data_IF_374693905724
#
_entry.id   IF_374693905724
#
_cell.length_a   1.000
_cell.length_b   1.000
_cell.length_c   1.000
_cell.angle_alpha   90.00
_cell.angle_beta   90.00
_cell.angle_gamma   90.00
#
_symmetry.space_group_name_H-M   'P 1'
#
loop_
_entity.id
_entity.type
_entity.pdbx_description
1 polymer ?
#
# COMPACT_ATOMS: atom_id res chain seq x y z
N UNK A 1 -31.47 9.26 7.81
CA UNK A 1 -30.75 10.37 8.16
C UNK A 1 -31.66 11.32 7.33
N UNK A 2 -32.10 12.65 7.56
CA UNK A 2 -32.89 13.44 6.59
C UNK A 2 -31.70 14.06 5.30
N UNK A 3 -32.21 14.53 4.05
CA UNK A 3 -31.25 14.72 2.88
C UNK A 3 -31.73 16.39 3.29
N UNK A 4 -30.50 16.88 2.68
CA UNK A 4 -30.47 18.31 2.77
C UNK A 4 -31.69 18.99 1.54
N UNK A 5 -31.84 20.28 2.41
CA UNK A 5 -32.74 21.04 1.20
C UNK A 5 -32.75 20.88 -0.11
N UNK A 6 -33.62 20.47 -1.14
CA UNK A 6 -33.35 20.76 -1.93
C UNK A 6 -33.36 22.47 -2.79
N UNK A 7 -32.82 23.39 -2.94
CA UNK A 7 -32.74 24.88 -3.23
C UNK A 7 -32.74 24.80 -4.71
N UNK A 8 -32.31 26.22 -5.03
CA UNK A 8 -31.99 26.92 -6.09
C UNK A 8 -31.05 27.37 -6.47
N UNK A 9 -29.57 27.77 -7.25
CA UNK A 9 -28.40 27.46 -7.53
C UNK A 9 -28.41 28.78 -6.99
N UNK A 10 -28.91 30.13 -6.60
CA UNK A 10 -28.21 30.90 -6.58
C UNK A 10 -28.75 30.91 -4.89
N UNK A 11 -29.91 30.62 -3.86
CA UNK A 11 -29.77 30.03 -2.73
C UNK A 11 -28.89 29.18 -2.08
N UNK A 12 -28.33 28.03 -3.27
CA UNK A 12 -27.36 27.07 -2.65
C UNK A 12 -25.91 28.39 -2.43
N UNK A 13 -25.53 29.18 -3.43
CA UNK A 13 -24.27 30.15 -3.70
C UNK A 13 -24.62 30.89 -2.89
N UNK A 14 -25.16 31.69 -2.15
CA UNK A 14 -25.73 32.79 -1.22
C UNK A 14 -25.41 31.74 0.35
N UNK A 15 -25.68 30.50 0.72
CA UNK A 15 -25.07 30.19 1.66
C UNK A 15 -23.92 29.51 1.91
N UNK A 16 -22.93 29.00 0.42
CA UNK A 16 -22.26 28.73 0.49
C UNK A 16 -21.02 29.30 0.27
N UNK A 17 -21.53 30.40 0.22
CA UNK A 17 -20.36 32.36 0.40
C UNK A 17 -20.45 32.37 1.69
N UNK A 18 -21.79 32.19 2.49
CA UNK A 18 -21.23 32.51 4.54
C UNK A 18 -20.45 31.38 4.69
N UNK A 19 -20.70 30.09 4.49
CA UNK A 19 -20.37 28.80 4.83
C UNK A 19 -18.32 29.18 4.46
N UNK A 20 -18.01 29.51 3.34
CA UNK A 20 -16.88 30.54 2.93
C UNK A 20 -15.59 30.94 3.75
N UNK A 21 -16.59 32.14 4.71
CA UNK A 21 -16.25 32.51 5.35
C UNK A 21 -15.37 31.84 6.79
N UNK A 22 -16.29 31.25 7.18
CA UNK A 22 -15.69 30.59 8.38
C UNK A 22 -14.91 29.29 7.66
N UNK A 23 -15.20 28.70 6.68
CA UNK A 23 -14.13 27.58 6.74
C UNK A 23 -12.35 28.26 6.36
N UNK A 24 -12.51 29.83 5.82
CA UNK A 24 -11.33 30.50 5.31
C UNK A 24 -10.61 30.76 7.00
N UNK A 25 -11.52 31.25 7.97
CA UNK A 25 -11.10 31.52 9.30
C UNK A 25 -10.67 30.51 10.41
N UNK A 26 -10.95 29.02 9.54
CA UNK A 26 -10.57 27.62 10.23
C UNK A 26 -9.30 27.50 9.64
N UNK A 27 -8.98 28.06 8.50
CA UNK A 27 -7.89 27.83 7.58
C UNK A 27 -6.66 28.93 8.36
N UNK A 28 -7.07 29.94 8.87
CA UNK A 28 -6.02 30.89 9.26
C UNK A 28 -6.15 30.73 10.74
N UNK A 29 -6.46 29.59 11.59
CA UNK A 29 -6.78 29.31 12.40
C UNK A 29 -5.76 27.91 13.21
N UNK A 30 -5.93 27.35 12.07
CA UNK A 30 -4.95 26.36 11.60
C UNK A 30 -3.91 26.61 11.34
N UNK A 31 -3.37 27.66 10.14
CA UNK A 31 -2.08 28.01 10.10
C UNK A 31 -1.70 28.69 11.56
N UNK A 32 -1.98 29.04 12.11
CA UNK A 32 -1.66 29.65 13.44
C UNK A 32 -1.23 28.73 14.84
N UNK A 33 -1.94 27.82 14.53
CA UNK A 33 -1.66 26.47 15.35
C UNK A 33 -0.82 25.73 15.04
N UNK A 34 -0.40 25.54 13.46
CA UNK A 34 0.84 24.77 13.43
C UNK A 34 2.10 25.54 13.51
N UNK A 35 2.17 27.37 13.54
CA UNK A 35 2.98 28.02 13.82
C UNK A 35 3.55 27.72 15.48
N UNK A 36 2.37 27.67 16.30
CA UNK A 36 2.54 27.14 17.95
C UNK A 36 2.88 26.18 18.24
N UNK A 37 2.78 25.17 17.14
CA UNK A 37 3.27 23.60 17.36
C UNK A 37 5.09 23.29 17.51
N UNK A 38 4.96 24.43 15.94
CA UNK A 38 6.63 24.38 15.64
C UNK A 38 7.61 25.20 16.52
N UNK A 39 7.06 26.46 17.29
CA UNK A 39 7.60 27.05 18.33
C UNK A 39 7.81 26.43 19.80
N UNK A 40 7.30 25.12 20.14
CA UNK A 40 6.69 24.52 21.21
C UNK A 40 8.78 24.20 21.86
N UNK A 41 8.80 23.93 22.72
CA UNK A 41 10.15 24.02 23.56
C UNK A 41 10.16 22.10 23.26
N UNK A 42 11.37 22.02 23.31
CA UNK A 42 12.08 20.57 22.84
C UNK A 42 12.84 19.98 24.00
N UNK A 43 12.63 18.32 23.98
CA UNK A 43 13.26 17.69 25.34
C UNK A 43 14.35 16.96 24.05
N UNK A 44 15.92 17.11 24.96
CA UNK A 44 16.59 16.35 24.26
C UNK A 44 16.70 15.02 24.55
N UNK A 45 16.77 13.79 23.79
CA UNK A 45 16.69 12.44 23.96
C UNK A 45 18.10 12.02 24.25
N UNK A 46 18.58 11.50 25.40
CA UNK A 46 19.59 11.07 25.92
C UNK A 46 19.91 9.25 25.86
N UNK A 47 18.80 8.83 25.39
CA UNK A 47 18.46 7.50 26.11
C UNK A 47 18.88 6.95 24.14
N UNK A 48 19.44 5.61 24.19
CA UNK A 48 19.75 5.24 23.72
C UNK A 48 19.27 4.04 23.18
N UNK A 49 18.13 4.69 22.15
CA UNK A 49 17.28 3.29 21.66
C UNK A 49 17.81 2.45 20.27
N UNK A 50 17.41 1.59 20.19
CA UNK A 50 17.94 0.66 19.13
C UNK A 50 16.46 -0.33 19.23
N UNK A 51 16.19 -0.05 17.72
CA UNK A 51 15.12 -1.01 17.04
C UNK A 51 15.44 -2.04 16.37
N UNK A 52 14.57 -2.77 15.68
CA UNK A 52 14.87 -3.72 14.51
C UNK A 52 13.92 -3.61 13.50
N UNK A 53 14.75 -4.08 12.12
CA UNK A 53 14.01 -3.94 10.73
C UNK A 53 14.60 -5.29 10.20
N UNK A 54 14.20 -5.60 8.86
CA UNK A 54 14.62 -6.76 8.58
C UNK A 54 16.29 -7.16 8.43
N UNK A 55 16.46 -5.90 7.55
CA UNK A 55 18.50 -5.49 7.93
C UNK A 55 19.34 -5.63 9.33
N UNK A 56 18.85 -5.52 10.46
CA UNK A 56 19.28 -6.12 11.71
C UNK A 56 18.50 -4.96 12.52
N UNK A 57 19.75 -4.49 13.24
CA UNK A 57 19.63 -3.56 14.43
C UNK A 57 19.75 -1.62 13.71
N UNK A 58 18.84 -1.12 14.33
CA UNK A 58 18.83 0.44 13.61
C UNK A 58 18.62 1.62 14.91
N UNK A 59 19.78 2.50 14.98
CA UNK A 59 19.47 3.45 16.34
C UNK A 59 18.36 4.63 15.88
N UNK A 60 18.17 5.11 16.96
CA UNK A 60 17.16 6.09 16.99
C UNK A 60 17.47 7.50 15.21
N UNK A 61 18.76 7.89 15.59
CA UNK A 61 19.77 8.65 14.68
C UNK A 61 19.50 7.66 13.58
N UNK A 62 19.79 6.11 12.94
CA UNK A 62 19.38 5.90 12.14
C UNK A 62 18.40 6.12 11.42
N UNK A 63 17.32 6.05 11.92
CA UNK A 63 15.71 6.00 11.72
C UNK A 63 15.58 7.41 11.02
N UNK A 64 16.44 8.60 11.08
CA UNK A 64 16.53 9.98 10.44
C UNK A 64 16.39 9.71 9.23
N UNK A 65 17.21 8.99 8.43
CA UNK A 65 17.84 8.38 7.11
C UNK A 65 18.61 9.98 6.68
N UNK A 66 19.17 10.78 7.53
CA UNK A 66 20.53 11.58 6.72
C UNK A 66 19.52 12.98 6.89
N UNK A 67 18.10 12.60 7.45
CA UNK A 67 17.22 14.11 7.60
C UNK A 67 17.79 14.62 8.69
N UNK A 68 16.65 16.07 8.95
CA UNK A 68 16.82 16.31 10.09
C UNK A 68 15.48 16.45 10.88
N UNK A 69 14.52 15.62 10.59
CA UNK A 69 13.55 15.67 11.41
C UNK A 69 12.78 14.26 10.67
N UNK A 70 11.99 13.61 11.94
CA UNK A 70 11.57 12.50 11.82
C UNK A 70 10.49 12.41 13.00
N UNK A 71 8.82 11.71 11.65
CA UNK A 71 7.79 11.61 12.38
C UNK A 71 8.01 9.99 12.54
N UNK A 72 7.48 9.90 13.63
CA UNK A 72 6.84 8.36 14.17
C UNK A 72 4.97 8.34 14.94
N UNK A 73 5.09 7.31 13.76
CA UNK A 73 3.62 6.85 14.06
C UNK A 73 4.25 5.86 15.05
N UNK A 74 3.39 5.98 16.32
CA UNK A 74 3.25 4.94 17.14
C UNK A 74 1.98 3.62 16.65
N UNK A 75 2.46 2.74 15.81
CA UNK A 75 1.18 1.95 15.08
C UNK A 75 1.16 0.86 16.69
N UNK A 76 -0.11 0.90 16.67
CA UNK A 76 -0.92 -0.59 17.58
C UNK A 76 -0.72 -2.45 16.79
N UNK A 77 0.25 -2.87 17.58
CA UNK A 77 0.68 -3.85 17.28
C UNK A 77 1.32 -4.72 18.07
N UNK A 78 0.81 -5.46 19.31
CA UNK A 78 1.54 -6.01 20.79
C UNK A 78 2.41 -7.62 19.95
N UNK A 79 2.87 -7.80 20.94
CA UNK A 79 3.81 -8.96 20.81
C UNK A 79 2.81 -10.27 20.16
N UNK A 80 1.75 -10.02 20.70
CA UNK A 80 0.42 -11.01 21.29
C UNK A 80 -0.14 -11.14 19.61
N UNK A 81 -0.18 -10.37 19.15
CA UNK A 81 -0.87 -10.18 17.75
C UNK A 81 -0.82 -10.50 16.57
N UNK A 82 -1.47 -10.57 15.42
CA UNK A 82 -1.12 -11.45 14.48
C UNK A 82 -1.86 -10.37 13.13
N UNK A 83 -2.27 -9.38 13.50
CA UNK A 83 -2.91 -8.49 12.87
C UNK A 83 -3.26 -7.41 13.35
N UNK A 84 -2.91 -6.20 12.30
CA UNK A 84 -2.69 -4.75 12.93
C UNK A 84 -3.73 -4.01 13.47
N UNK A 85 -4.04 -2.91 13.95
CA UNK A 85 -5.41 -2.68 14.95
C UNK A 85 -5.93 -1.92 13.68
N UNK A 86 -7.28 -1.93 13.05
CA UNK A 86 -8.07 -1.30 12.34
C UNK A 86 -7.77 0.48 12.00
N UNK A 87 -7.95 1.26 13.22
CA UNK A 87 -7.86 2.23 13.34
C UNK A 87 -6.20 2.96 13.16
N UNK A 88 -5.33 1.76 13.44
CA UNK A 88 -3.81 2.48 13.07
C UNK A 88 -3.48 2.06 11.47
N UNK A 89 -4.45 0.87 11.10
CA UNK A 89 -4.03 1.04 9.34
C UNK A 89 -4.55 1.52 8.39
N UNK A 90 -6.14 2.31 8.69
CA UNK A 90 -6.53 3.08 8.11
C UNK A 90 -6.05 4.58 7.85
N UNK A 91 -4.88 5.22 8.46
CA UNK A 91 -4.22 5.93 8.78
C UNK A 91 -2.89 5.86 8.51
N UNK A 92 -2.69 4.73 8.01
CA UNK A 92 -1.28 4.30 6.91
C UNK A 92 -1.29 4.17 5.93
N UNK A 93 -2.89 3.59 5.11
CA UNK A 93 -3.55 3.98 3.96
C UNK A 93 -3.56 5.42 3.97
N UNK A 94 -3.70 6.38 4.87
CA UNK A 94 -4.04 7.68 4.77
C UNK A 94 -2.43 8.37 4.02
N UNK A 95 -1.48 7.70 4.15
CA UNK A 95 -0.27 8.38 4.15
C UNK A 95 0.10 8.06 2.75
N UNK A 96 0.40 9.43 2.10
CA UNK A 96 0.88 10.00 0.63
C UNK A 96 2.00 9.44 0.36
N UNK A 97 2.45 9.57 -1.00
CA UNK A 97 3.66 9.54 -1.47
C UNK A 97 5.06 10.42 -0.33
N UNK A 98 5.52 9.50 -0.03
CA UNK A 98 6.67 10.21 1.31
C UNK A 98 7.67 11.03 0.68
N UNK A 99 7.67 10.78 -0.82
CA UNK A 99 9.23 11.68 -1.18
C UNK A 99 8.84 13.31 -1.13
N UNK A 100 7.21 13.82 -0.63
CA UNK A 100 6.85 15.28 -0.46
C UNK A 100 7.25 15.28 0.88
N UNK A 101 7.61 14.64 1.79
CA UNK A 101 7.91 14.76 2.99
C UNK A 101 9.50 14.66 3.23
N UNK A 102 9.80 13.62 1.92
CA UNK A 102 11.40 13.42 1.91
C UNK A 102 12.47 14.90 1.00
N UNK A 103 11.52 15.27 0.29
CA UNK A 103 12.00 16.79 -0.40
C UNK A 103 12.17 17.84 0.63
N UNK A 104 10.91 17.99 1.84
CA UNK A 104 11.42 18.73 2.82
C UNK A 104 11.94 18.40 4.35
N UNK A 105 13.18 17.60 4.27
CA UNK A 105 13.94 16.83 5.28
C UNK A 105 13.69 16.33 6.19
N UNK A 106 12.43 15.21 5.96
CA UNK A 106 11.20 14.87 7.24
C UNK A 106 11.29 13.55 6.87
N UNK A 107 11.74 12.64 7.60
CA UNK A 107 11.07 10.83 7.21
C UNK A 107 10.23 10.74 8.32
N UNK A 108 9.37 9.79 7.60
CA UNK A 108 8.19 8.86 8.50
C UNK A 108 8.19 7.73 8.46
N UNK A 109 7.73 6.94 9.64
CA UNK A 109 8.14 5.73 10.09
C UNK A 109 7.31 5.38 11.69
N UNK A 110 6.53 3.84 11.22
CA UNK A 110 6.48 3.42 12.14
C UNK A 110 7.19 2.19 12.96
N UNK A 111 6.83 2.71 13.96
CA UNK A 111 7.03 1.78 15.47
C UNK A 111 5.92 0.66 16.06
N UNK A 112 6.68 -0.29 16.48
CA UNK A 112 5.14 -1.30 17.03
C UNK A 112 6.11 -2.12 17.94
N UNK A 113 5.59 -2.88 18.79
CA UNK A 113 6.31 -3.61 19.96
C UNK A 113 6.02 -4.77 19.62
N UNK A 114 5.85 -6.03 18.17
CA UNK A 114 5.70 -7.18 17.70
C UNK A 114 6.88 -7.06 16.90
N UNK A 115 7.60 -8.46 17.08
CA UNK A 115 8.83 -8.68 16.25
C UNK A 115 8.72 -8.63 14.66
N UNK A 116 10.15 -7.92 14.03
CA UNK A 116 10.35 -7.92 13.34
C UNK A 116 9.47 -8.52 11.68
N UNK A 117 9.44 -9.95 11.74
CA UNK A 117 8.76 -10.75 11.61
C UNK A 117 7.04 -10.57 10.94
N UNK A 118 6.77 -10.83 12.36
CA UNK A 118 5.35 -9.79 12.53
C UNK A 118 4.95 -8.57 11.58
N UNK A 119 5.69 -7.90 11.80
CA UNK A 119 5.58 -6.33 11.01
C UNK A 119 5.89 -6.09 9.56
N UNK A 120 6.99 -7.09 9.13
CA UNK A 120 7.20 -7.57 7.58
C UNK A 120 5.52 -8.20 7.20
N UNK A 121 5.43 -9.32 7.64
CA UNK A 121 4.39 -10.03 6.84
C UNK A 121 3.16 -9.17 6.63
N UNK A 122 2.73 -8.11 7.57
CA UNK A 122 1.71 -7.27 7.67
C UNK A 122 1.59 -6.39 6.73
N UNK A 123 2.98 -5.65 6.78
CA UNK A 123 3.29 -4.49 5.69
C UNK A 123 3.22 -5.34 4.52
N UNK A 124 3.88 -6.16 3.97
CA UNK A 124 3.96 -6.89 2.77
C UNK A 124 2.34 -7.06 1.76
N UNK A 125 1.49 -7.83 3.50
CA UNK A 125 0.22 -7.66 2.86
C UNK A 125 -0.43 -6.62 3.22
N UNK A 126 -0.12 -5.36 3.44
CA UNK A 126 -1.13 -4.15 3.27
C UNK A 126 -0.48 -3.31 1.74
N UNK A 127 -0.02 -3.51 1.49
CA UNK A 127 1.43 -3.21 0.07
C UNK A 127 1.71 -1.95 0.79
N UNK A 128 1.98 -1.84 1.92
CA UNK A 128 2.61 -0.34 2.91
C UNK A 128 4.32 -0.38 1.83
N UNK A 129 4.99 1.24 2.00
CA UNK A 129 6.18 1.03 1.64
C UNK A 129 7.19 2.42 2.58
N UNK A 130 6.09 2.20 3.61
CA UNK A 130 6.53 3.40 5.25
C UNK A 130 7.57 2.43 5.43
N UNK A 131 8.83 2.80 6.07
CA UNK A 131 9.39 1.87 6.91
C UNK A 131 8.65 1.61 8.43
N UNK A 132 9.29 0.45 8.83
CA UNK A 132 8.39 0.42 9.93
C UNK A 132 9.42 -0.71 10.98
N UNK A 133 9.42 -0.22 12.48
CA UNK A 133 10.76 -0.91 13.08
C UNK A 133 9.59 -1.35 14.54
N UNK A 134 10.70 -2.77 14.68
CA UNK A 134 10.47 -3.12 15.95
C UNK A 134 11.08 -2.56 17.23
N UNK A 135 10.55 -1.94 18.12
CA UNK A 135 10.82 -2.23 19.68
C UNK A 135 10.94 -2.68 20.53
N UNK A 136 10.37 -4.10 19.96
CA UNK A 136 10.58 -5.37 20.96
C UNK A 136 12.04 -5.32 22.00
N UNK A 137 11.39 -5.15 23.39
CA UNK A 137 12.66 -5.51 24.12
C UNK A 137 12.93 -4.23 24.57
N UNK A 138 12.49 -3.06 24.23
CA UNK A 138 13.36 -1.65 24.86
C UNK A 138 12.33 -1.40 25.07
N UNK A 139 12.59 -0.51 26.05
CA UNK A 139 11.63 0.96 26.98
C UNK A 139 10.65 2.19 25.85
N UNK A 140 11.14 2.16 24.66
CA UNK A 140 10.93 2.89 23.89
C UNK A 140 9.00 3.37 23.90
N UNK A 141 8.10 2.62 23.57
CA UNK A 141 7.00 2.76 23.57
C UNK A 141 6.25 2.79 25.57
N UNK A 142 6.86 3.01 26.58
CA UNK A 142 6.40 3.49 27.36
C UNK A 142 6.76 4.89 27.72
N UNK A 143 8.24 5.18 27.54
CA UNK A 143 9.00 6.62 27.56
C UNK A 143 8.15 7.84 26.48
N UNK A 144 7.64 7.36 25.87
CA UNK A 144 6.71 8.11 24.51
C UNK A 144 5.14 7.58 25.11
N UNK A 145 4.63 6.84 25.97
CA UNK A 145 3.11 6.59 26.25
C UNK A 145 2.57 6.46 25.17
N UNK A 146 2.94 5.51 24.05
CA UNK A 146 2.10 4.58 23.35
C UNK A 146 1.59 3.28 24.28
N UNK A 147 2.45 2.73 24.79
CA UNK A 147 1.81 1.70 25.55
C UNK A 147 2.11 1.47 27.17
N UNK A 148 1.18 1.15 27.60
CA UNK A 148 0.35 1.23 29.21
C UNK A 148 0.48 0.24 29.97
N UNK A 149 1.56 0.14 31.03
CA UNK A 149 2.23 -1.12 31.19
C UNK A 149 2.45 -0.55 33.16
N UNK A 150 1.97 -0.12 33.99
CA UNK A 150 2.11 0.25 35.52
C UNK A 150 3.04 -0.36 36.35
N UNK A 151 3.90 -1.84 35.78
CA UNK A 151 4.41 -2.90 36.22
C UNK A 151 6.28 -2.12 35.52
N UNK A 152 5.97 -1.15 34.55
CA UNK A 152 7.22 -1.12 33.52
C UNK A 152 7.07 0.50 33.76
N UNK A 153 6.28 1.40 33.72
CA UNK A 153 6.40 2.64 34.22
C UNK A 153 4.41 3.23 34.51
N UNK A 154 4.80 4.04 34.98
CA UNK A 154 3.57 5.18 35.48
C UNK A 154 2.80 5.38 34.02
N UNK A 155 1.25 4.60 34.55
CA UNK A 155 0.31 4.93 33.37
C UNK A 155 0.23 6.78 32.49
N UNK A 156 0.30 6.66 31.82
CA UNK A 156 0.28 8.84 31.24
C UNK A 156 0.35 8.04 29.67
N UNK A 157 -1.64 8.64 29.78
CA UNK A 157 -1.77 9.03 27.94
C UNK A 157 -2.55 9.87 27.36
N UNK A 158 -1.60 10.72 26.64
CA UNK A 158 -2.23 12.05 26.21
C UNK A 158 -2.31 12.80 27.33
N UNK A 159 -1.10 12.98 28.10
CA UNK A 159 -0.92 13.74 29.24
C UNK A 159 -1.68 13.45 30.52
N UNK A 160 -2.79 12.32 30.60
CA UNK A 160 -2.97 12.07 31.49
C UNK A 160 -2.93 10.99 32.30
N UNK A 161 -2.56 11.16 34.17
CA UNK A 161 -2.42 9.98 34.45
C UNK A 161 -3.78 8.82 34.70
N UNK A 162 -3.14 8.02 35.21
CA UNK A 162 -4.26 6.77 35.23
C UNK A 162 -5.57 7.28 36.23
N UNK A 163 -5.29 8.49 36.96
CA UNK A 163 -6.68 9.18 37.73
C UNK A 163 -7.45 10.00 37.23
N UNK A 164 -6.81 10.91 36.45
CA UNK A 164 -7.40 11.71 35.47
C UNK A 164 -8.47 10.78 34.27
N UNK A 165 -7.40 9.59 34.21
CA UNK A 165 -8.32 8.96 32.72
C UNK A 165 -9.46 8.19 33.60
N UNK A 166 -9.39 7.60 34.27
CA UNK A 166 -10.86 7.39 35.15
C UNK A 166 -11.74 8.57 35.72
N UNK A 167 -10.87 9.81 36.12
CA UNK A 167 -11.98 10.88 35.98
C UNK A 167 -13.32 11.47 35.26
N UNK A 168 -12.39 11.31 33.59
CA UNK A 168 -12.69 11.33 32.49
C UNK A 168 -14.05 10.21 32.07
N UNK A 169 -13.64 9.19 32.65
CA UNK A 169 -14.48 7.59 32.46
C UNK A 169 -13.83 7.32 30.98
N UNK A 170 -12.31 7.29 31.06
CA UNK A 170 -11.57 6.40 29.96
C UNK A 170 -10.76 5.67 30.57
N UNK A 171 -10.87 4.60 31.57
CA UNK A 171 -10.23 3.59 32.13
C UNK A 171 -9.26 2.94 31.29
N UNK A 172 -9.89 2.36 30.12
CA UNK A 172 -9.28 1.61 29.24
C UNK A 172 -8.11 1.96 29.05
N UNK A 173 -7.59 3.29 28.76
CA UNK A 173 -6.47 3.79 28.18
C UNK A 173 -5.19 3.43 29.36
N UNK A 174 -5.48 2.81 30.78
CA UNK A 174 -4.58 2.23 31.71
C UNK A 174 -3.70 1.38 31.25
N UNK A 175 -4.08 0.75 30.06
CA UNK A 175 -3.21 -0.92 30.00
C UNK A 175 -3.25 -0.71 28.33
N UNK A 176 -2.47 -1.40 28.19
CA UNK A 176 -1.88 -2.03 26.88
C UNK A 176 -1.02 -0.61 25.66
N UNK A 177 -0.99 -1.12 24.54
CA UNK A 177 -0.79 -0.20 23.62
C UNK A 177 -1.99 0.74 22.72
N UNK A 178 -1.28 1.73 22.70
CA UNK A 178 -2.21 2.95 22.32
C UNK A 178 -1.75 3.67 21.20
N UNK A 179 -2.18 4.26 20.03
CA UNK A 179 -1.67 5.15 19.07
C UNK A 179 -1.58 6.17 19.32
N UNK A 180 -0.30 6.79 18.56
CA UNK A 180 0.64 7.93 18.98
C UNK A 180 1.09 8.70 17.91
N UNK A 181 1.27 9.71 17.83
CA UNK A 181 2.63 10.20 16.90
C UNK A 181 3.58 10.93 17.83
N UNK A 182 4.73 11.05 17.76
CA UNK A 182 6.01 11.86 17.59
C UNK A 182 6.79 12.14 16.90
N UNK A 183 7.36 13.74 17.23
CA UNK A 183 7.58 14.69 16.37
C UNK A 183 9.32 14.99 16.82
N UNK A 184 10.52 14.70 15.95
CA UNK A 184 11.49 14.68 16.41
C UNK A 184 12.65 15.64 15.53
N UNK A 185 13.39 16.36 15.92
CA UNK A 185 14.53 17.40 15.22
C UNK A 185 15.99 16.51 15.74
N UNK A 186 16.59 16.51 14.99
CA UNK A 186 18.20 16.06 15.04
C UNK A 186 19.06 17.63 14.65
N UNK A 187 20.10 18.15 15.16
CA UNK A 187 21.50 18.60 15.59
C UNK A 187 22.75 18.00 15.68
N UNK A 188 23.16 17.60 14.39
CA UNK A 188 24.34 16.46 14.41
C UNK A 188 23.60 15.29 14.36
N UNK A 189 24.27 14.67 15.89
CA UNK A 189 23.71 13.53 16.36
C UNK A 189 23.04 13.50 17.52
N UNK A 190 22.91 14.93 18.24
CA UNK A 190 21.68 14.97 19.24
C UNK A 190 20.10 15.38 18.51
N UNK A 191 19.60 14.46 19.15
CA UNK A 191 17.99 14.47 18.96
C UNK A 191 17.22 14.77 20.17
N UNK A 192 16.19 15.79 19.63
CA UNK A 192 15.35 16.38 20.36
C UNK A 192 14.08 15.95 20.11
N UNK A 193 12.91 15.67 20.93
CA UNK A 193 11.50 15.10 21.10
C UNK A 193 10.91 17.06 21.05
N UNK A 194 10.03 16.96 20.08
CA UNK A 194 9.37 18.76 19.91
C UNK A 194 8.04 17.91 20.12
N UNK A 195 7.10 17.42 19.79
CA UNK A 195 5.76 17.68 19.62
C UNK A 195 5.40 16.02 20.02
N UNK A 196 4.41 15.94 20.80
CA UNK A 196 3.76 14.25 20.47
C UNK A 196 2.16 14.71 20.47
N UNK A 197 1.21 14.17 20.01
CA UNK A 197 -0.30 14.08 19.67
C UNK A 197 -0.72 12.63 20.09
N UNK A 198 -2.12 12.60 20.50
CA UNK A 198 -2.68 10.94 20.73
C UNK A 198 -4.06 11.25 20.23
N UNK A 199 -4.77 10.13 20.62
CA UNK A 199 -6.36 9.95 20.44
C UNK A 199 -6.88 10.92 18.60
N UNK A 200 -8.23 11.37 19.19
CA UNK A 200 -8.60 12.33 17.89
C UNK A 200 -7.64 13.37 17.41
N UNK A 201 -6.33 13.70 18.52
CA UNK A 201 -5.39 14.89 17.76
C UNK A 201 -4.58 14.76 16.58
N UNK A 202 -5.32 12.76 16.04
CA UNK A 202 -4.85 12.39 14.96
C UNK A 202 -5.28 12.27 13.62
N UNK A 203 -7.22 13.04 13.95
CA UNK A 203 -8.07 12.97 13.33
C UNK A 203 -7.74 13.54 12.08
N UNK A 204 -6.76 14.72 12.14
CA UNK A 204 -6.22 15.59 10.54
C UNK A 204 -5.33 14.42 9.32
N UNK A 205 -4.98 13.16 10.17
CA UNK A 205 -3.91 12.89 9.50
C UNK A 205 -4.77 11.64 8.68
N UNK A 206 -6.59 11.56 9.32
CA UNK A 206 -6.89 10.35 8.37
C UNK A 206 -7.95 10.97 6.72
N UNK A 207 -7.19 10.64 5.84
CA UNK A 207 -7.87 11.46 4.73
C UNK A 207 -9.10 10.89 4.45
N UNK A 208 -9.73 9.43 4.73
CA UNK A 208 -10.88 9.40 4.35
C UNK A 208 -11.90 10.16 5.83
N UNK A 209 -11.81 10.67 6.50
CA UNK A 209 -12.81 11.84 7.33
C UNK A 209 -12.50 12.97 7.03
N UNK A 210 -11.27 13.51 6.12
CA UNK A 210 -10.91 14.53 5.64
C UNK A 210 -12.16 14.38 3.91
N UNK A 211 -12.44 13.70 3.55
CA UNK A 211 -13.42 13.58 2.43
C UNK A 211 -14.76 13.06 2.80
N UNK A 212 -15.05 12.28 3.76
CA UNK A 212 -16.39 12.62 4.47
C UNK A 212 -17.15 13.36 4.71
N UNK A 213 -16.53 14.32 5.57
CA UNK A 213 -16.88 15.67 5.75
C UNK A 213 -17.30 16.66 5.33
N UNK A 214 -16.60 16.69 3.75
CA UNK A 214 -17.11 17.30 2.54
C UNK A 214 -18.09 16.35 2.01
N UNK A 215 -18.99 15.58 2.61
CA UNK A 215 -20.48 15.10 1.81
C UNK A 215 -21.15 15.67 2.80
N UNK A 216 -22.61 15.34 2.56
CA UNK A 216 -23.32 15.62 3.62
C UNK A 216 -24.49 14.61 4.15
N UNK A 217 -23.15 13.47 4.23
CA UNK A 217 -24.06 12.30 5.18
C UNK A 217 -22.58 12.68 5.87
N UNK A 218 -21.77 13.20 6.22
CA UNK A 218 -20.55 13.11 6.89
C UNK A 218 -19.67 12.27 7.02
N UNK A 219 -19.40 11.61 8.32
CA UNK A 219 -19.21 10.41 8.76
C UNK A 219 -20.18 9.23 9.44
N UNK A 220 -20.19 8.39 8.35
CA UNK A 220 -21.23 7.38 8.71
C UNK A 220 -20.80 7.04 9.60
N UNK A 221 -19.65 6.27 9.88
CA UNK A 221 -19.20 5.46 10.91
C UNK A 221 -17.84 6.21 12.08
N UNK A 222 -17.34 5.02 12.99
CA UNK A 222 -16.40 5.82 14.39
C UNK A 222 -15.02 5.25 13.68
N UNK A 223 -14.11 5.46 14.22
CA UNK A 223 -12.67 5.32 13.48
C UNK A 223 -12.27 3.77 13.86
N UNK A 224 -12.86 2.91 14.81
CA UNK A 224 -13.48 1.99 15.00
C UNK A 224 -14.08 0.42 14.56
N UNK A 225 -14.91 1.42 13.73
CA UNK A 225 -15.90 0.78 12.51
C UNK A 225 -15.03 0.15 11.08
N UNK A 226 -14.01 0.58 10.85
CA UNK A 226 -13.22 0.64 9.76
C UNK A 226 -12.52 -0.44 9.69
N UNK A 227 -12.34 -1.20 8.55
CA UNK A 227 -12.13 -2.36 8.00
C UNK A 227 -10.86 -2.43 7.84
N UNK A 228 -9.64 -3.38 7.75
CA UNK A 228 -8.39 -3.31 7.03
C UNK A 228 -8.56 -3.59 5.35
N UNK A 229 -7.81 -2.47 4.73
CA UNK A 229 -8.61 -2.47 3.11
C UNK A 229 -8.61 -3.89 2.67
N UNK A 230 -8.29 -4.89 3.02
CA UNK A 230 -8.12 -6.09 2.03
C UNK A 230 -9.14 -6.96 2.72
N UNK A 231 -10.13 -6.41 3.48
CA UNK A 231 -11.04 -7.37 4.62
C UNK A 231 -12.75 -6.73 4.01
N UNK A 232 -12.78 -5.75 3.20
CA UNK A 232 -14.39 -5.13 2.79
C UNK A 232 -14.79 -6.28 1.87
N UNK A 233 -15.95 -6.86 2.20
CA UNK A 233 -16.78 -7.52 1.48
C UNK A 233 -17.91 -7.06 0.50
N UNK A 234 -17.86 -7.61 -0.52
CA UNK A 234 -18.46 -6.79 -1.61
C UNK A 234 -20.04 -6.56 -1.51
N UNK A 235 -20.28 -6.95 -0.22
CA UNK A 235 -22.00 -6.24 0.27
C UNK A 235 -21.33 -4.81 1.10
N UNK A 236 -20.46 -4.82 1.95
CA UNK A 236 -19.97 -3.52 2.19
C UNK A 236 -19.54 -2.53 1.27
N UNK A 237 -18.76 -2.78 -0.10
CA UNK A 237 -18.64 -2.08 -1.16
C UNK A 237 -19.93 -2.44 -2.11
N UNK A 238 -20.91 -2.46 -1.99
CA UNK A 238 -22.32 -2.60 -2.89
C UNK A 238 -22.64 -1.23 -3.31
N UNK A 239 -22.74 -0.88 -4.31
CA UNK A 239 -23.19 0.75 -4.46
C UNK A 239 -21.99 1.60 -4.65
N UNK A 240 -21.16 1.14 -4.64
CA UNK A 240 -19.60 1.96 -5.11
C UNK A 240 -19.33 1.27 -6.31
N UNK A 241 -20.35 1.80 -7.30
CA UNK A 241 -19.40 1.48 -8.84
C UNK A 241 -18.63 2.31 -9.01
N UNK A 242 -17.34 1.83 -9.26
CA UNK A 242 -16.29 1.88 -9.58
C UNK A 242 -16.67 2.41 -11.25
N UNK A 243 -16.97 3.45 -10.94
CA UNK A 243 -18.07 3.90 -12.47
C UNK A 243 -17.11 5.31 -12.84
N UNK A 244 -15.97 4.55 -13.40
CA UNK A 244 -15.10 5.24 -14.44
C UNK A 244 -15.38 4.05 -15.05
N UNK A 245 -16.65 3.21 -15.01
CA UNK A 245 -17.00 2.34 -16.84
C UNK A 245 -17.63 3.55 -17.71
N UNK A 246 -16.73 3.85 -18.44
CA UNK A 246 -17.02 4.33 -19.27
C UNK A 246 -17.58 3.45 -20.12
N UNK A 247 -19.47 3.55 -20.45
CA UNK A 247 -20.23 3.29 -21.42
C UNK A 247 -20.15 1.76 -21.81
N UNK A 248 -21.46 1.40 -20.89
CA UNK A 248 -22.21 0.04 -21.94
C UNK A 248 -21.75 -0.38 -23.16
N UNK A 249 -21.13 -1.45 -23.30
CA UNK A 249 -21.36 -3.02 -23.99
C UNK A 249 -21.29 -3.89 -23.07
N UNK A 250 -22.59 -4.71 -22.97
CA UNK A 250 -22.94 -5.87 -22.67
C UNK A 250 -21.84 -6.46 -21.77
N UNK A 251 -22.37 -6.88 -20.58
CA UNK A 251 -22.09 -8.10 -19.40
C UNK A 251 -20.44 -9.01 -19.94
N UNK A 252 -19.37 -8.89 -19.51
CA UNK A 252 -18.63 -9.86 -19.84
C UNK A 252 -17.75 -9.42 -18.19
N UNK A 253 -16.60 -10.53 -17.94
CA UNK A 253 -16.10 -10.59 -16.68
C UNK A 253 -14.60 -9.78 -16.92
N UNK A 254 -14.30 -8.92 -16.39
CA UNK A 254 -12.78 -8.60 -17.08
C UNK A 254 -11.87 -8.69 -16.25
N UNK A 255 -11.05 -9.58 -16.54
CA UNK A 255 -9.72 -9.83 -16.07
C UNK A 255 -8.72 -8.52 -16.16
N UNK A 256 -7.55 -8.53 -15.44
CA UNK A 256 -6.73 -7.36 -15.36
C UNK A 256 -6.31 -7.76 -16.76
N UNK A 257 -4.97 -7.39 -17.54
CA UNK A 257 -3.83 -7.31 -18.31
C UNK A 257 -2.91 -8.60 -18.12
N UNK A 258 -2.32 -8.49 -16.81
CA UNK A 258 -1.49 -9.17 -15.48
C UNK A 258 -2.32 -10.61 -15.88
N UNK A 259 -3.33 -10.84 -15.20
CA UNK A 259 -3.64 -11.93 -15.30
C UNK A 259 -4.08 -12.32 -16.68
N UNK A 260 -4.59 -12.12 -17.86
CA UNK A 260 -4.71 -12.69 -19.29
C UNK A 260 -3.13 -13.15 -19.54
N UNK A 261 -2.55 -12.23 -19.37
CA UNK A 261 -1.08 -12.54 -18.99
C UNK A 261 -0.37 -14.28 -18.66
N UNK A 262 -0.84 -14.00 -17.16
CA UNK A 262 -0.43 -15.46 -16.60
C UNK A 262 -1.18 -16.25 -17.12
N UNK A 263 -2.15 -15.99 -17.58
CA UNK A 263 -3.00 -17.32 -17.92
C UNK A 263 -3.12 -17.95 -19.18
N UNK A 264 -2.22 -16.41 -20.13
CA UNK A 264 -1.72 -17.27 -21.62
C UNK A 264 -0.67 -17.92 -20.81
N UNK A 265 0.20 -17.52 -20.53
CA UNK A 265 1.60 -18.10 -20.16
C UNK A 265 1.62 -19.30 -19.44
N UNK A 266 0.68 -19.86 -18.33
CA UNK A 266 0.10 -20.67 -17.67
C UNK A 266 -0.40 -21.78 -19.04
N UNK A 267 -1.53 -20.89 -19.73
CA UNK A 267 -1.96 -22.31 -20.40
C UNK A 267 -1.33 -22.55 -22.01
N UNK A 268 -0.15 -21.78 -22.44
CA UNK A 268 1.11 -22.19 -22.84
C UNK A 268 1.78 -23.44 -22.42
N UNK A 269 1.97 -22.97 -21.12
CA UNK A 269 2.99 -23.90 -20.46
C UNK A 269 2.10 -25.66 -20.11
N UNK A 270 1.22 -25.34 -20.00
CA UNK A 270 0.34 -26.59 -19.82
C UNK A 270 -0.12 -27.14 -21.27
N UNK A 271 -0.28 -26.50 -22.06
CA UNK A 271 -0.93 -26.74 -23.04
C UNK A 271 -2.08 -27.05 -23.90
N UNK A 272 -2.91 -25.74 -23.04
CA UNK A 272 -4.12 -25.78 -22.85
C UNK A 272 -4.45 -24.91 -24.29
N UNK A 273 -5.27 -25.79 -25.18
CA UNK A 273 -5.21 -24.79 -26.53
C UNK A 273 -6.32 -23.80 -26.87
N UNK A 274 -7.42 -24.04 -25.25
CA UNK A 274 -9.21 -23.58 -25.42
C UNK A 274 -8.35 -22.15 -24.24
N UNK A 275 -7.82 -21.98 -23.51
CA UNK A 275 -7.45 -21.00 -22.93
C UNK A 275 -6.60 -20.32 -23.84
N UNK A 276 -5.75 -20.51 -24.60
CA UNK A 276 -4.84 -19.97 -25.22
C UNK A 276 -5.59 -19.26 -26.37
N UNK A 277 -6.79 -19.65 -26.77
CA UNK A 277 -7.11 -19.19 -28.39
C UNK A 277 -8.34 -18.26 -27.47
N UNK A 278 -8.63 -18.30 -26.17
CA UNK A 278 -9.59 -17.43 -25.41
C UNK A 278 -8.85 -16.07 -25.25
N UNK A 279 -7.46 -16.26 -25.07
CA UNK A 279 -6.49 -14.75 -24.70
C UNK A 279 -6.40 -14.37 -25.62
N UNK A 280 -6.27 -14.82 -27.25
CA UNK A 280 -6.09 -14.10 -28.16
C UNK A 280 -7.07 -13.17 -28.95
N UNK A 281 -6.24 -11.86 -29.53
CA UNK A 281 -7.49 -11.26 -30.51
C UNK A 281 -7.38 -11.74 -31.48
N UNK A 282 -8.18 -11.94 -32.32
CA UNK A 282 -8.28 -12.18 -33.56
C UNK A 282 -7.62 -11.41 -34.68
N UNK A 283 -6.89 -10.17 -34.71
CA UNK A 283 -5.55 -9.26 -35.23
C UNK A 283 -4.74 -9.27 -34.83
N UNK A 284 -4.33 -10.32 -33.59
CA UNK A 284 -2.68 -10.19 -32.85
C UNK A 284 -1.32 -10.06 -33.72
N UNK A 285 -0.28 -9.33 -33.29
CA UNK A 285 0.26 -9.11 -33.27
C UNK A 285 1.68 -10.05 -32.84
N UNK A 286 1.92 -11.39 -32.80
CA UNK A 286 3.24 -11.97 -32.17
C UNK A 286 4.77 -11.55 -33.09
N UNK A 287 5.57 -11.26 -32.03
CA UNK A 287 6.60 -10.94 -32.54
C UNK A 287 7.83 -12.22 -31.83
N UNK A 288 9.00 -12.43 -31.99
CA UNK A 288 9.60 -13.31 -31.10
C UNK A 288 11.27 -13.00 -32.53
N UNK A 289 11.97 -13.49 -31.59
CA UNK A 289 13.77 -13.88 -32.34
C UNK A 289 13.66 -14.47 -33.47
N UNK A 290 12.44 -15.22 -33.63
CA UNK A 290 12.67 -16.09 -34.76
C UNK A 290 11.51 -16.10 -35.50
N UNK A 291 10.54 -15.45 -35.55
CA UNK A 291 9.40 -14.89 -36.06
C UNK A 291 8.71 -14.15 -36.11
N UNK A 292 7.68 -13.50 -37.23
CA UNK A 292 6.67 -12.30 -37.01
C UNK A 292 5.19 -13.10 -37.54
N UNK A 293 4.62 -13.46 -36.63
CA UNK A 293 2.98 -13.86 -37.11
C UNK A 293 2.01 -12.76 -36.58
N UNK A 294 1.08 -12.85 -37.95
CA UNK A 294 -0.02 -11.81 -37.50
C UNK A 294 -1.42 -12.76 -37.79
N UNK A 295 -2.31 -12.68 -36.81
CA UNK A 295 -3.79 -13.26 -37.01
C UNK A 295 -4.10 -14.20 -35.75
N UNK A 296 -4.54 -14.66 -34.92
CA UNK A 296 -4.94 -15.56 -33.98
C UNK A 296 -4.41 -16.93 -34.43
N UNK A 297 -4.81 -17.43 -35.95
CA UNK A 297 -4.85 -18.90 -36.27
C UNK A 297 -3.72 -19.07 -36.63
N UNK A 298 -2.26 -18.66 -37.45
CA UNK A 298 -0.53 -18.48 -37.79
C UNK A 298 -0.50 -18.96 -35.92
N UNK A 299 -0.85 -17.92 -35.34
CA UNK A 299 0.28 -17.99 -33.91
C UNK A 299 -0.12 -19.06 -33.13
N UNK A 300 -1.80 -19.33 -32.94
CA UNK A 300 -2.11 -20.84 -32.49
C UNK A 300 -1.08 -21.87 -33.32
N UNK A 301 -1.40 -21.99 -34.37
CA UNK A 301 -0.67 -23.02 -34.77
C UNK A 301 1.09 -23.05 -34.47
N UNK A 302 1.60 -22.11 -34.59
CA UNK A 302 3.57 -21.68 -33.76
C UNK A 302 3.66 -22.46 -32.94
N UNK A 303 2.34 -22.20 -31.61
CA UNK A 303 2.53 -22.13 -30.46
C UNK A 303 2.16 -23.66 -29.86
N UNK A 304 1.14 -23.96 -30.72
CA UNK A 304 1.14 -25.48 -30.43
C UNK A 304 1.61 -26.37 -31.02
N UNK A 305 2.89 -25.94 -32.09
CA UNK A 305 4.07 -26.91 -32.50
C UNK A 305 5.37 -26.86 -31.79
N UNK A 306 5.05 -25.34 -31.01
CA UNK A 306 6.35 -25.46 -29.77
C UNK A 306 5.95 -25.68 -28.69
N UNK A 307 4.51 -26.11 -27.76
CA UNK A 307 4.35 -26.34 -26.82
C UNK A 307 4.42 -28.16 -26.87
N UNK A 308 4.51 -28.89 -27.61
CA UNK A 308 5.35 -30.12 -27.76
C UNK A 308 6.22 -30.39 -27.51
N UNK A 309 6.87 -29.56 -27.36
CA UNK A 309 8.61 -29.57 -26.64
C UNK A 309 8.80 -29.08 -25.59
N UNK A 310 7.78 -28.75 -24.34
CA UNK A 310 7.51 -27.57 -23.59
C UNK A 310 7.02 -28.49 -22.56
N UNK A 311 7.37 -28.82 -21.58
CA UNK A 311 7.41 -30.09 -19.97
C UNK A 311 6.76 -29.11 -19.54
N UNK A 312 6.97 -27.47 -19.24
CA UNK A 312 5.84 -26.48 -18.52
C UNK A 312 7.31 -25.09 -17.93
N UNK A 313 6.29 -24.52 -17.33
CA UNK A 313 6.43 -22.75 -17.44
C UNK A 313 6.62 -22.82 -15.64
N UNK A 314 7.53 -22.24 -15.50
CA UNK A 314 7.87 -21.33 -13.75
C UNK A 314 7.63 -20.03 -14.22
N UNK A 315 6.50 -19.23 -13.73
CA UNK A 315 6.74 -17.95 -13.36
C UNK A 315 8.00 -17.17 -12.38
N UNK A 316 8.27 -16.49 -13.13
CA UNK A 316 9.33 -16.03 -12.35
C UNK A 316 8.70 -14.33 -11.19
N UNK A 317 8.31 -13.46 -12.29
CA UNK A 317 7.56 -12.32 -12.38
C UNK A 317 6.25 -12.46 -13.66
N UNK A 318 5.59 -11.35 -12.98
CA UNK A 318 4.73 -10.53 -13.52
C UNK A 318 4.44 -8.98 -13.16
N UNK A 319 4.41 -8.52 -13.86
CA UNK A 319 4.24 -6.72 -13.73
C UNK A 319 3.38 -6.09 -15.07
N UNK A 320 2.55 -5.09 -14.80
CA UNK A 320 1.62 -4.26 -15.58
C UNK A 320 1.22 -3.21 -15.41
N UNK A 321 0.28 -2.30 -15.84
CA UNK A 321 -0.67 -1.22 -16.12
C UNK A 321 -1.87 -1.93 -16.45
N UNK A 322 -2.47 -0.56 -16.78
CA UNK A 322 -4.08 -1.21 -17.38
C UNK A 322 -4.30 -1.19 -18.92
N UNK A 323 -3.28 -1.24 -19.97
CA UNK A 323 -3.01 -2.12 -21.12
C UNK A 323 -2.30 -2.51 -21.35
N UNK A 324 -0.73 -2.89 -20.45
CA UNK A 324 0.05 -3.59 -21.16
C UNK A 324 0.70 -4.76 -19.83
N UNK A 325 1.37 -6.04 -20.13
CA UNK A 325 1.60 -6.94 -18.86
C UNK A 325 3.02 -7.19 -19.74
N UNK A 326 3.97 -7.60 -18.42
CA UNK A 326 5.40 -8.03 -18.73
C UNK A 326 5.73 -9.44 -17.93
N UNK A 327 5.50 -10.41 -18.60
CA UNK A 327 5.73 -11.74 -18.04
C UNK A 327 7.32 -12.38 -18.05
N UNK A 328 7.94 -12.75 -17.12
CA UNK A 328 9.14 -13.33 -16.78
C UNK A 328 9.04 -14.82 -16.61
N UNK A 329 9.35 -15.65 -17.32
CA UNK A 329 9.24 -16.79 -16.65
C UNK A 329 10.22 -18.39 -17.47
N UNK A 330 10.78 -19.05 -16.92
CA UNK A 330 11.57 -20.04 -16.61
C UNK A 330 10.20 -21.26 -17.89
N UNK A 331 10.71 -21.28 -19.03
CA UNK A 331 10.44 -22.24 -19.83
C UNK A 331 11.20 -23.73 -19.74
N UNK A 332 10.45 -24.86 -19.26
CA UNK A 332 11.75 -26.06 -19.13
C UNK A 332 11.03 -27.18 -20.64
N UNK A 333 12.18 -27.61 -21.02
CA UNK A 333 11.96 -28.06 -22.82
C UNK A 333 12.84 -29.25 -22.77
N UNK A 334 12.45 -30.13 -23.09
CA UNK A 334 12.85 -31.59 -23.22
C UNK A 334 14.00 -31.48 -24.38
N UNK A 335 14.54 -31.03 -25.24
CA UNK A 335 15.37 -30.91 -25.92
C UNK A 335 16.40 -29.57 -25.91
N UNK A 336 15.89 -28.50 -25.00
CA UNK A 336 16.81 -27.52 -25.01
C UNK A 336 17.08 -27.31 -23.65
N UNK A 337 16.84 -27.83 -22.67
CA UNK A 337 16.86 -27.72 -21.49
C UNK A 337 15.90 -26.53 -20.80
N UNK A 338 16.09 -25.48 -19.85
CA UNK A 338 15.27 -24.55 -19.65
C UNK A 338 15.68 -23.19 -19.77
N UNK A 339 14.62 -22.41 -20.67
CA UNK A 339 14.55 -21.09 -21.40
C UNK A 339 13.79 -20.00 -20.56
N UNK A 340 14.94 -18.98 -19.91
CA UNK A 340 14.55 -18.06 -19.81
C UNK A 340 13.74 -16.90 -21.02
N UNK A 341 12.51 -16.72 -21.02
CA UNK A 341 11.48 -15.75 -21.80
C UNK A 341 11.04 -15.06 -21.17
N UNK A 342 11.05 -13.89 -21.85
CA UNK A 342 10.17 -12.55 -21.73
C UNK A 342 9.62 -12.31 -22.33
N UNK A 343 7.81 -12.01 -22.14
CA UNK A 343 6.74 -11.26 -23.10
C UNK A 343 6.50 -10.11 -22.69
N UNK A 344 6.62 -9.26 -23.64
CA UNK A 344 5.79 -8.42 -23.52
C UNK A 344 4.71 -7.71 -24.15
N UNK A 345 2.82 -7.59 -23.48
CA UNK A 345 2.22 -7.86 -23.96
C UNK A 345 1.08 -6.74 -23.90
N UNK A 346 0.24 -6.16 -24.68
CA UNK A 346 -0.41 -5.21 -24.74
C UNK A 346 -2.12 -6.16 -25.07
N UNK A 347 -2.39 -5.68 -23.93
CA UNK A 347 -4.16 -6.53 -23.64
C UNK A 347 -5.26 -5.33 -23.71
N UNK A 348 -6.16 -5.69 -24.19
CA UNK A 348 -7.20 -5.13 -24.26
C UNK A 348 -8.69 -5.72 -24.56
N UNK A 349 -9.78 -5.26 -23.48
CA UNK A 349 -10.96 -6.30 -23.33
C UNK A 349 -10.92 -7.88 -23.40
N UNK A 350 -9.65 -8.10 -22.05
CA UNK A 350 -9.08 -9.66 -22.02
C UNK A 350 -8.72 -10.36 -23.29
N UNK A 351 -8.42 -9.62 -24.13
CA UNK A 351 -7.71 -10.08 -25.21
C UNK A 351 -6.35 -9.74 -25.85
N UNK A 352 -5.07 -10.44 -25.76
CA UNK A 352 -3.93 -10.14 -26.41
C UNK A 352 -3.86 -9.47 -27.65
N UNK A 353 -3.31 -7.93 -27.80
CA UNK A 353 -3.20 -7.32 -29.12
C UNK A 353 -1.97 -7.43 -29.67
N UNK A 354 -0.97 -7.94 -28.75
CA UNK A 354 -0.09 -7.90 -29.57
C UNK A 354 1.03 -8.92 -28.22
N UNK A 355 1.94 -8.94 -28.88
CA UNK A 355 2.89 -9.96 -27.77
C UNK A 355 4.17 -10.66 -28.71
N UNK A 356 5.30 -9.60 -27.51
CA UNK A 356 6.71 -9.70 -28.51
C UNK A 356 7.67 -10.45 -27.10
N UNK A 357 7.87 -11.37 -27.79
CA UNK A 357 8.66 -12.75 -27.01
C UNK A 357 9.84 -12.36 -26.84
N UNK A 358 10.94 -12.29 -26.01
CA UNK A 358 12.02 -12.15 -25.73
C UNK A 358 12.34 -13.42 -25.18
N UNK A 359 13.89 -13.91 -25.99
CA UNK A 359 14.49 -15.13 -25.22
C UNK A 359 15.77 -15.66 -26.11
N UNK A 360 16.97 -16.29 -25.33
CA UNK A 360 17.86 -16.55 -26.02
C UNK A 360 17.91 -17.81 -26.97
N UNK A 361 18.27 -16.99 -28.52
CA UNK A 361 18.18 -18.38 -29.52
C UNK A 361 19.03 -19.42 -29.28
N UNK A 362 20.17 -19.21 -28.53
CA UNK A 362 21.63 -19.81 -28.49
C UNK A 362 21.55 -21.30 -28.39
N UNK A 363 20.60 -22.45 -27.64
CA UNK A 363 20.45 -23.69 -27.47
C UNK A 363 19.51 -24.34 -28.35
N UNK A 364 18.44 -23.41 -29.16
CA UNK A 364 17.79 -23.67 -30.34
C UNK A 364 18.62 -23.99 -31.67
N UNK A 365 19.38 -22.59 -31.89
CA UNK A 365 20.49 -22.86 -32.74
C UNK A 365 20.98 -23.75 -33.30
N UNK A 366 21.71 -24.40 -31.98
CA UNK A 366 22.36 -25.17 -31.58
C UNK A 366 22.23 -26.46 -31.72
N UNK A 367 21.33 -26.85 -31.39
CA UNK A 367 20.25 -28.05 -31.61
C UNK A 367 19.91 -28.39 -33.36
N UNK A 368 19.45 -27.44 -33.75
CA UNK A 368 19.50 -27.37 -35.65
C UNK A 368 20.36 -27.83 -36.27
N UNK A 369 21.67 -27.06 -35.64
CA UNK A 369 23.21 -27.49 -36.43
C UNK A 369 23.14 -28.84 -35.86
N UNK A 370 23.18 -29.47 -35.02
CA UNK A 370 22.92 -31.09 -34.85
C UNK A 370 22.39 -31.78 -35.21
N UNK A 371 20.88 -31.30 -35.62
CA UNK A 371 20.36 -32.56 -36.39
C UNK A 371 20.65 -32.44 -37.72
N UNK A 372 21.24 -31.39 -38.77
CA UNK A 372 21.46 -31.54 -40.09
C UNK A 372 22.73 -32.37 -40.85
N UNK A 373 23.19 -33.04 -39.98
CA UNK A 373 23.85 -34.13 -40.02
C UNK A 373 23.42 -35.71 -40.43
#
# INVERSE_FOLDING_TARGET
>A
MDLPAVVSRDEWLAARTELLTEEKALTRARDALATRRQSLPMVEVTEEYLFADEDGTVSLLDMFGGRRQLIIYHFMFGPDQDHGHNSCSILVDSVGHLAHLHARDTTFALVSRASVAKLERFRERMGWTVPWYSSAGNRWPYDFHATMDESVAPVQYNYQDADALRRVGKPWYASGDWHGLSVFLRDGERIFHTYSAFERGLDHLLSPYNYLDLTPMGRQDGIDDFKLHDTYTPADLAGTATAHQGRRGSVATNTTPVEVAVSFIEAFGSGDMDILASCLADDIVFESPRVRLEGSQPVLAAMSEFAQVVQGVDIVAALGDQERAVVVYDMKTAPFGTIRAVDYLVVRDGKILSDTLVFDTYELRKAELAGSE
#
